data_IF_443766142128
#
_entry.id   IF_443766142128
#
_cell.length_a   1.000
_cell.length_b   1.000
_cell.length_c   1.000
_cell.angle_alpha   90.00
_cell.angle_beta   90.00
_cell.angle_gamma   90.00
#
_symmetry.space_group_name_H-M   'P 1'
#
loop_
_entity.id
_entity.type
_entity.pdbx_description
1 polymer ?
#
# COMPACT_ATOMS: atom_id res chain seq x y z
N UNK A 1 19.58 -2.49 5.62
CA UNK A 1 18.16 -2.63 6.99
C UNK A 1 18.53 -2.74 8.39
N UNK A 2 20.05 -2.92 9.21
CA UNK A 2 19.92 -2.66 9.91
C UNK A 2 20.38 -0.87 10.54
N UNK A 3 20.41 0.40 9.72
CA UNK A 3 20.16 1.21 10.14
C UNK A 3 18.60 1.75 10.36
N UNK A 4 17.68 1.75 9.96
CA UNK A 4 16.12 1.42 10.14
C UNK A 4 16.01 0.91 11.32
N UNK A 5 16.30 -0.20 11.89
CA UNK A 5 16.06 -0.66 12.94
C UNK A 5 16.57 -0.01 14.60
N UNK A 6 17.61 0.53 13.86
CA UNK A 6 18.22 1.03 14.70
C UNK A 6 17.46 2.38 15.40
N UNK A 7 17.40 3.10 13.93
CA UNK A 7 16.55 4.46 14.18
C UNK A 7 14.94 4.42 14.82
N UNK A 8 14.40 3.19 14.17
CA UNK A 8 13.00 2.40 14.78
C UNK A 8 13.16 2.56 16.70
N UNK A 9 14.24 1.74 16.89
CA UNK A 9 14.40 1.43 18.13
C UNK A 9 14.70 3.00 19.27
N UNK A 10 15.82 3.70 18.60
CA UNK A 10 15.88 5.24 19.31
C UNK A 10 14.24 5.99 19.43
N UNK A 11 13.50 5.76 18.29
CA UNK A 11 12.62 6.31 18.16
C UNK A 11 11.69 5.93 19.39
N UNK A 12 11.32 4.52 19.32
CA UNK A 12 10.42 3.92 20.72
C UNK A 12 10.96 4.09 21.77
N UNK A 13 12.10 4.60 22.41
CA UNK A 13 13.10 4.76 23.51
C UNK A 13 13.18 6.16 23.87
N UNK A 14 12.71 7.15 23.21
CA UNK A 14 12.91 8.71 23.37
C UNK A 14 11.45 8.88 23.37
N UNK A 15 10.23 8.36 22.37
CA UNK A 15 8.59 8.79 21.92
C UNK A 15 9.09 9.89 21.25
N UNK A 16 9.70 10.65 20.78
CA UNK A 16 9.93 12.25 20.06
C UNK A 16 10.08 11.76 18.59
N UNK A 17 9.57 12.81 18.14
CA UNK A 17 9.72 12.55 16.01
C UNK A 17 11.54 12.94 16.17
N UNK A 18 11.68 12.38 15.02
CA UNK A 18 13.02 12.77 14.43
C UNK A 18 13.19 12.92 13.49
N UNK A 19 14.16 13.35 12.77
CA UNK A 19 14.71 14.32 11.17
C UNK A 19 15.64 13.33 10.59
N UNK A 20 15.12 12.64 9.42
CA UNK A 20 16.23 12.58 8.32
C UNK A 20 15.88 13.14 7.17
N UNK A 21 17.82 13.21 7.37
CA UNK A 21 18.11 14.19 6.17
C UNK A 21 17.92 13.37 5.16
N UNK A 22 17.47 13.70 3.59
CA UNK A 22 18.05 13.39 2.50
C UNK A 22 18.07 14.18 1.44
N UNK A 23 19.78 13.94 1.28
CA UNK A 23 20.43 15.20 0.93
C UNK A 23 20.03 16.49 1.72
N UNK A 24 19.34 17.73 0.71
CA UNK A 24 18.60 18.68 0.90
C UNK A 24 17.32 19.14 1.62
N UNK A 25 16.26 17.79 1.76
CA UNK A 25 15.40 17.55 2.21
C UNK A 25 15.32 17.15 3.64
N UNK A 26 14.70 17.82 4.79
CA UNK A 26 14.27 17.02 6.01
C UNK A 26 13.30 16.21 5.78
N UNK A 27 13.32 15.18 6.50
CA UNK A 27 12.04 13.88 6.68
C UNK A 27 11.63 13.95 8.15
N UNK A 28 10.73 14.11 8.61
CA UNK A 28 10.09 14.00 10.02
C UNK A 28 9.66 12.30 10.23
N UNK A 29 10.55 12.31 10.94
CA UNK A 29 9.81 10.11 11.52
C UNK A 29 8.74 10.58 12.10
N UNK A 30 7.83 9.93 12.39
CA UNK A 30 6.52 9.79 13.14
C UNK A 30 6.68 8.83 14.00
N UNK A 31 6.55 8.26 15.10
CA UNK A 31 5.99 6.89 15.23
C UNK A 31 5.02 6.80 16.83
N UNK A 32 5.06 8.01 16.98
CA UNK A 32 3.47 7.96 18.27
C UNK A 32 2.47 8.09 17.46
N UNK A 33 1.83 7.47 17.87
CA UNK A 33 0.17 7.13 16.66
C UNK A 33 -0.60 8.72 17.09
N UNK A 34 -0.77 9.32 18.49
CA UNK A 34 -1.29 10.23 18.01
C UNK A 34 -1.26 11.70 17.33
N UNK A 35 0.38 11.92 17.60
CA UNK A 35 1.00 12.71 16.85
C UNK A 35 0.96 12.40 15.13
N UNK A 36 1.15 11.23 15.12
CA UNK A 36 0.60 10.84 13.36
C UNK A 36 -0.62 11.13 12.91
N UNK A 37 -1.33 10.45 13.92
CA UNK A 37 -3.14 10.87 13.23
C UNK A 37 -2.84 12.77 12.98
N UNK A 38 -2.68 13.37 14.20
CA UNK A 38 -2.81 14.89 13.93
C UNK A 38 -2.25 15.38 13.31
N UNK A 39 -0.63 14.81 12.43
CA UNK A 39 -0.11 15.54 11.40
C UNK A 39 -0.41 15.05 9.77
N UNK A 40 -1.34 13.84 9.93
CA UNK A 40 -1.74 13.12 8.97
C UNK A 40 -3.53 13.96 8.53
N UNK A 41 -4.00 14.24 9.55
CA UNK A 41 -4.92 15.20 9.57
C UNK A 41 -4.96 16.61 9.34
N UNK A 42 -3.73 17.28 9.51
CA UNK A 42 -3.05 18.50 8.77
C UNK A 42 -2.62 18.53 8.00
N UNK A 43 -1.52 17.81 7.54
CA UNK A 43 -1.24 18.09 6.36
C UNK A 43 -1.38 16.85 5.29
N UNK A 44 -2.73 17.34 4.37
CA UNK A 44 -3.49 16.30 3.63
C UNK A 44 -2.15 16.38 2.25
N UNK A 45 -1.84 17.86 2.48
CA UNK A 45 -0.92 17.60 0.98
C UNK A 45 -0.16 16.60 0.95
N UNK A 46 0.13 16.02 -0.85
CA UNK A 46 1.23 15.25 -0.82
C UNK A 46 2.76 15.43 -0.92
N UNK A 47 3.59 15.04 -0.62
CA UNK A 47 4.75 15.42 -0.61
C UNK A 47 5.54 15.37 -2.41
N UNK A 48 5.91 15.91 -2.95
CA UNK A 48 6.55 16.95 -3.61
C UNK A 48 7.22 15.11 -5.10
N UNK A 49 7.42 14.22 -4.12
CA UNK A 49 7.97 12.82 -5.15
C UNK A 49 6.84 12.13 -5.31
N UNK A 50 5.42 12.63 -4.59
CA UNK A 50 4.43 12.15 -5.33
C UNK A 50 4.48 12.56 -6.72
N UNK A 51 4.56 13.86 -7.60
CA UNK A 51 4.97 14.29 -8.85
C UNK A 51 5.51 13.41 -9.78
N UNK A 52 6.00 12.52 -9.69
CA UNK A 52 6.77 11.64 -10.61
C UNK A 52 5.69 10.69 -11.03
N UNK A 53 4.58 9.92 -10.11
CA UNK A 53 3.87 9.28 -10.81
C UNK A 53 2.35 10.06 -11.33
N UNK A 54 2.42 11.40 -11.47
CA UNK A 54 1.54 11.92 -12.21
C UNK A 54 1.29 11.86 -13.35
N UNK A 55 2.90 11.97 -14.11
CA UNK A 55 3.01 11.57 -15.65
C UNK A 55 2.14 10.44 -16.17
N UNK A 56 2.10 9.54 -15.20
CA UNK A 56 1.24 8.26 -15.15
C UNK A 56 -0.49 7.87 -14.82
N UNK A 57 -0.35 8.82 -13.71
CA UNK A 57 -1.15 8.80 -13.19
C UNK A 57 -2.38 9.90 -13.09
N UNK A 58 -1.86 11.12 -13.59
CA UNK A 58 -2.42 12.34 -13.46
C UNK A 58 -3.04 12.77 -12.55
N UNK A 59 -4.05 13.23 -11.78
CA UNK A 59 -4.80 13.73 -10.83
C UNK A 59 -5.29 12.83 -10.26
N UNK A 60 -5.16 11.58 -10.48
CA UNK A 60 -5.91 10.16 -9.77
C UNK A 60 -6.18 10.00 -8.01
N UNK A 61 -6.38 9.14 -7.48
CA UNK A 61 -6.41 8.86 -5.65
C UNK A 61 -5.04 8.78 -5.30
N UNK A 62 -3.98 8.62 -5.67
CA UNK A 62 -2.00 8.89 -5.41
C UNK A 62 -1.79 10.16 -5.65
N UNK A 63 -2.40 10.86 -6.48
CA UNK A 63 -1.35 11.54 -6.94
C UNK A 63 -2.04 13.38 -7.26
N UNK A 64 -3.32 12.99 -6.56
CA UNK A 64 -4.36 14.42 -6.71
C UNK A 64 -3.88 15.05 -5.86
N UNK A 65 -3.91 16.69 -5.71
CA UNK A 65 -3.73 17.57 -4.47
C UNK A 65 -5.23 17.77 -4.16
N UNK A 66 -4.49 17.82 -2.77
CA UNK A 66 -5.60 17.36 -1.38
C UNK A 66 -7.11 17.87 -1.37
N UNK A 67 -7.41 18.66 -2.34
CA UNK A 67 -8.99 19.20 -2.65
C UNK A 67 -10.03 18.23 -3.36
N UNK A 68 -8.88 17.75 -4.99
CA UNK A 68 -9.17 16.77 -5.37
C UNK A 68 -9.51 15.71 -4.96
N UNK A 69 -8.41 15.25 -4.17
CA UNK A 69 -8.36 13.96 -3.33
C UNK A 69 -9.44 13.60 -2.23
N UNK A 70 -9.89 14.75 -1.46
CA UNK A 70 -11.20 14.88 -0.80
C UNK A 70 -12.04 14.45 -1.16
N UNK A 71 -12.90 15.09 -2.72
CA UNK A 71 -13.65 14.97 -3.84
C UNK A 71 -14.08 13.43 -3.79
N UNK A 72 -12.72 12.95 -5.10
CA UNK A 72 -12.54 11.51 -4.95
C UNK A 72 -12.91 10.58 -4.52
N UNK A 73 -12.28 10.28 -3.36
CA UNK A 73 -12.22 9.75 -1.61
C UNK A 73 -13.86 10.07 -1.83
N UNK A 74 -14.48 11.24 -1.56
CA UNK A 74 -15.74 11.07 -0.97
C UNK A 74 -17.00 9.88 -2.18
N UNK A 75 -16.66 10.02 -3.41
CA UNK A 75 -16.99 9.40 -4.30
C UNK A 75 -16.57 7.80 -4.46
N UNK A 76 -15.54 7.93 -4.12
CA UNK A 76 -15.42 6.69 -4.31
C UNK A 76 -15.48 5.70 -3.18
N UNK A 77 -15.90 6.13 -1.85
CA UNK A 77 -15.57 5.33 -0.67
C UNK A 77 -16.74 4.83 -0.50
N UNK A 78 -18.16 4.72 -1.27
CA UNK A 78 -19.67 3.76 -1.29
C UNK A 78 -18.81 2.63 -2.24
N UNK A 79 -17.73 2.26 -3.10
CA UNK A 79 -17.37 1.14 -4.04
C UNK A 79 -16.65 0.10 -2.86
N UNK A 80 -16.48 0.49 -1.65
CA UNK A 80 -15.36 0.00 -0.18
C UNK A 80 -16.06 -0.66 0.68
N UNK A 81 -17.47 -0.63 0.49
CA UNK A 81 -17.96 -0.81 1.60
C UNK A 81 -18.40 -2.50 1.54
N UNK A 82 -18.56 -2.68 2.50
CA UNK A 82 -18.28 -4.75 3.05
C UNK A 82 -18.99 -5.27 2.12
N UNK A 83 -20.73 -4.56 2.09
CA UNK A 83 -21.01 -5.53 0.73
C UNK A 83 -20.51 -5.30 -0.70
N UNK A 84 -19.42 -4.53 -1.54
CA UNK A 84 -19.27 -4.61 -2.30
C UNK A 84 -17.86 -5.58 -2.02
N UNK A 85 -17.03 -4.85 -1.34
CA UNK A 85 -16.11 -5.86 -0.48
C UNK A 85 -16.18 -7.93 -0.77
N UNK A 86 -17.30 -8.56 -0.19
CA UNK A 86 -17.84 -9.41 0.03
C UNK A 86 -18.44 -9.85 -1.04
N UNK A 87 -19.12 -9.04 -2.23
CA UNK A 87 -19.05 -9.54 -3.59
C UNK A 87 -17.90 -9.90 -4.50
N UNK A 88 -17.19 -9.82 -4.17
CA UNK A 88 -15.72 -10.69 -4.25
C UNK A 88 -15.10 -11.70 -3.87
N UNK A 89 -15.66 -12.00 -2.80
CA UNK A 89 -15.25 -13.03 -2.18
C UNK A 89 -14.79 -14.46 -2.81
N UNK A 90 -15.41 -14.49 -4.32
CA UNK A 90 -15.58 -15.38 -5.09
C UNK A 90 -14.23 -15.90 -5.91
N UNK A 91 -14.05 -14.54 -6.56
CA UNK A 91 -12.25 -13.98 -7.14
C UNK A 91 -11.47 -14.14 -6.34
N UNK A 92 -11.41 -13.71 -4.57
CA UNK A 92 -10.20 -13.73 -3.67
C UNK A 92 -10.39 -15.22 -3.55
N UNK A 93 -10.98 -15.94 -3.47
CA UNK A 93 -10.82 -17.51 -2.98
C UNK A 93 -10.37 -18.06 -4.43
N UNK A 94 -10.59 -17.72 -5.46
CA UNK A 94 -10.46 -18.17 -6.60
C UNK A 94 -9.11 -18.24 -7.05
N UNK A 95 -8.61 -17.22 -6.66
CA UNK A 95 -6.88 -16.97 -6.69
C UNK A 95 -6.51 -17.23 -5.39
N UNK A 96 -6.78 -17.01 -4.26
CA UNK A 96 -6.43 -18.02 -3.39
C UNK A 96 -5.89 -19.41 -3.46
N UNK A 97 -6.95 -20.14 -4.09
CA UNK A 97 -6.60 -21.37 -4.19
C UNK A 97 -5.79 -21.61 -5.79
N UNK A 98 -5.46 -21.08 -6.72
CA UNK A 98 -4.64 -20.71 -7.52
C UNK A 98 -3.38 -20.65 -7.19
N UNK A 99 -3.21 -19.99 -6.39
CA UNK A 99 -1.97 -19.31 -5.26
C UNK A 99 -1.21 -20.71 -4.61
N UNK A 100 -2.35 -21.16 -3.35
CA UNK A 100 -1.75 -22.15 -2.96
C UNK A 100 -1.09 -23.31 -3.74
N UNK A 101 -2.42 -24.13 -4.93
CA UNK A 101 -1.49 -24.84 -6.37
C UNK A 101 -0.60 -24.43 -6.85
N UNK A 102 0.30 -23.27 -7.04
CA UNK A 102 1.24 -22.82 -7.28
C UNK A 102 2.67 -22.97 -6.70
N UNK A 103 2.41 -22.93 -5.14
CA UNK A 103 3.21 -22.94 -3.82
C UNK A 103 3.31 -24.18 -3.67
N UNK A 104 2.48 -25.03 -3.97
CA UNK A 104 2.53 -26.59 -3.78
C UNK A 104 3.58 -26.76 -4.57
N UNK A 105 3.96 -26.92 -5.63
CA UNK A 105 4.93 -27.18 -6.92
C UNK A 105 6.27 -26.68 -6.47
N UNK A 106 6.41 -25.84 -5.31
CA UNK A 106 7.77 -26.14 -4.73
C UNK A 106 7.72 -26.59 -3.23
N UNK A 107 7.24 -27.02 -3.07
CA UNK A 107 7.02 -27.95 -1.65
C UNK A 107 8.53 -28.63 -2.11
N UNK A 108 8.77 -29.38 -0.74
CA UNK A 108 10.45 -29.94 -0.70
C UNK A 108 11.48 -29.30 -1.83
N UNK A 109 11.25 -28.25 -2.51
CA UNK A 109 12.39 -28.08 -3.83
C UNK A 109 12.82 -26.64 -2.49
N UNK A 110 14.32 -26.12 -3.21
CA UNK A 110 15.16 -25.21 -2.89
C UNK A 110 14.30 -23.90 -2.51
N UNK A 111 14.61 -22.92 -1.77
CA UNK A 111 13.94 -21.63 -1.12
C UNK A 111 14.22 -21.39 -2.62
N UNK A 112 12.92 -20.12 -3.02
CA UNK A 112 12.29 -19.59 -3.69
C UNK A 112 11.88 -18.27 -3.32
N UNK A 113 12.24 -16.82 -4.41
CA UNK A 113 11.65 -16.09 -4.42
C UNK A 113 10.04 -16.29 -4.28
N UNK A 114 8.96 -15.57 -3.70
CA UNK A 114 7.62 -15.82 -3.47
C UNK A 114 6.98 -14.67 -3.56
N UNK A 115 7.72 -13.25 -3.75
CA UNK A 115 7.03 -12.07 -3.77
C UNK A 115 6.62 -12.14 -5.40
N UNK A 116 7.22 -12.71 -6.13
CA UNK A 116 6.96 -12.82 -7.79
C UNK A 116 5.52 -13.81 -7.93
N UNK A 117 5.24 -14.72 -7.08
CA UNK A 117 3.97 -15.17 -7.48
C UNK A 117 3.21 -14.78 -6.54
N UNK A 118 3.14 -13.68 -5.22
CA UNK A 118 2.08 -13.17 -4.37
C UNK A 118 1.70 -11.89 -5.64
N UNK A 119 2.41 -11.29 -6.11
CA UNK A 119 2.14 -10.14 -6.80
C UNK A 119 1.65 -10.36 -7.64
N UNK A 120 2.13 -11.53 -8.82
CA UNK A 120 1.62 -12.09 -9.83
C UNK A 120 -0.20 -12.18 -9.53
N UNK A 121 -0.67 -13.09 -8.67
CA UNK A 121 -1.78 -13.26 -8.28
C UNK A 121 -2.54 -12.43 -7.85
N UNK A 122 -1.93 -11.31 -7.05
CA UNK A 122 -2.88 -9.91 -6.77
C UNK A 122 -3.15 -8.91 -7.81
N UNK A 123 -2.18 -9.27 -8.69
CA UNK A 123 -2.41 -8.54 -10.38
C UNK A 123 -3.74 -9.23 -10.77
N UNK A 124 -3.70 -10.06 -10.81
CA UNK A 124 -4.64 -10.77 -11.60
C UNK A 124 -6.62 -11.12 -10.87
N UNK A 125 -5.86 -10.69 -9.21
CA UNK A 125 -7.22 -10.26 -8.62
C UNK A 125 -7.53 -9.06 -8.82
N UNK A 126 -6.71 -7.76 -9.20
CA UNK A 126 -7.30 -6.89 -9.02
C UNK A 126 -7.52 -6.27 -10.80
N UNK A 127 -7.22 -6.95 -11.49
CA UNK A 127 -7.39 -6.82 -12.91
C UNK A 127 -8.89 -7.25 -12.95
N UNK A 128 -9.20 -8.29 -12.68
CA UNK A 128 -10.23 -9.36 -12.48
C UNK A 128 -10.20 -10.23 -13.49
N UNK A 129 -8.88 -10.60 -13.95
CA UNK A 129 -8.55 -11.61 -14.97
C UNK A 129 -9.09 -13.08 -14.33
N UNK A 130 -10.38 -12.82 -14.23
CA UNK A 130 -11.39 -14.47 -14.25
C UNK A 130 -11.24 -14.95 -15.55
N UNK A 131 -10.30 -15.96 -15.91
CA UNK A 131 -10.50 -17.05 -16.96
C UNK A 131 -11.99 -17.10 -16.46
N UNK A 132 -12.99 -16.88 -16.68
CA UNK A 132 -14.64 -17.55 -16.64
C UNK A 132 -14.22 -17.94 -18.24
N UNK A 133 -14.06 -19.72 -17.70
CA UNK A 133 -14.79 -20.41 -19.01
C UNK A 133 -15.62 -20.98 -18.38
N UNK A 134 -16.49 -20.26 -19.32
CA UNK A 134 -18.51 -20.67 -19.20
C UNK A 134 -19.17 -20.93 -17.78
#
# INVERSE_FOLDING_TARGET
>A
MQRIEELSKISDEHGLPFVVWFAYLPMIIISNPDEAKAAAQTFVEKPYFYNFGKMWLGNGLVTAPAAVWKENIKKIGGTFTRSVVNSYQEVYNAQARRLVEELRAHVDKPPFESMHCIAHRTLETICRECDYKE
#
